data_IF_231539921739
#
_entry.id   IF_231539921739
#
_cell.length_a   1.000
_cell.length_b   1.000
_cell.length_c   1.000
_cell.angle_alpha   90.00
_cell.angle_beta   90.00
_cell.angle_gamma   90.00
#
_symmetry.space_group_name_H-M   'P 1'
#
loop_
_entity.id
_entity.type
_entity.pdbx_description
1 polymer ?
#
# COMPACT_ATOMS: atom_id res chain seq x y z
N UNK A 1 -11.25 -13.24 9.54
CA UNK A 1 -9.37 -12.87 9.76
C UNK A 1 -8.57 -14.18 9.81
N UNK A 2 -7.90 -15.41 9.30
CA UNK A 2 -6.70 -16.19 9.51
C UNK A 2 -5.88 -15.35 10.00
N UNK A 3 -5.77 -15.08 11.21
CA UNK A 3 -4.57 -14.86 11.91
C UNK A 3 -3.53 -16.25 11.65
N UNK A 4 -2.70 -15.63 11.24
CA UNK A 4 -1.67 -16.86 10.22
C UNK A 4 -0.18 -16.81 11.19
N UNK A 5 -0.05 -17.40 11.62
CA UNK A 5 1.02 -17.95 12.42
C UNK A 5 2.59 -18.05 12.20
N UNK A 6 2.57 -17.79 10.60
CA UNK A 6 4.20 -18.04 9.64
C UNK A 6 4.57 -17.54 8.98
N UNK A 7 3.98 -15.89 8.86
CA UNK A 7 4.62 -14.92 7.77
C UNK A 7 5.22 -13.86 8.51
N UNK A 8 6.08 -12.87 8.07
CA UNK A 8 5.96 -11.69 8.16
C UNK A 8 4.32 -10.73 7.76
N UNK A 9 3.53 -10.13 8.25
CA UNK A 9 2.35 -9.46 8.15
C UNK A 9 2.41 -8.24 7.96
N UNK A 10 2.17 -7.35 7.38
CA UNK A 10 1.79 -6.17 7.36
C UNK A 10 0.40 -5.67 7.13
N UNK A 11 0.06 -4.84 7.95
CA UNK A 11 -1.16 -4.52 8.18
C UNK A 11 -1.36 -3.17 7.90
N UNK A 12 -2.44 -2.89 7.13
CA UNK A 12 -3.25 -1.48 7.17
C UNK A 12 -4.27 -1.53 7.91
N UNK A 13 -4.53 -0.81 9.14
CA UNK A 13 -5.44 -0.53 9.75
C UNK A 13 -6.15 0.82 10.29
N UNK A 14 -7.05 1.22 9.21
CA UNK A 14 -7.98 2.06 8.72
C UNK A 14 -9.04 2.05 9.10
N UNK A 15 -10.01 0.55 9.39
CA UNK A 15 -11.49 0.57 9.55
C UNK A 15 -11.87 0.67 10.98
N UNK A 16 -10.40 0.72 12.26
CA UNK A 16 -11.19 0.69 13.51
C UNK A 16 -10.29 1.94 14.11
N UNK A 17 -10.66 2.97 14.83
CA UNK A 17 -10.60 3.70 15.47
C UNK A 17 -9.19 3.58 15.93
N UNK A 18 -8.38 4.63 15.56
CA UNK A 18 -6.79 4.63 16.34
C UNK A 18 -5.92 3.52 16.78
N UNK A 19 -5.98 2.65 15.85
CA UNK A 19 -5.00 1.66 15.88
C UNK A 19 -5.41 0.31 16.55
N UNK A 20 -7.04 0.01 16.54
CA UNK A 20 -7.35 -0.68 17.69
C UNK A 20 -6.93 -2.80 16.85
N UNK A 21 -6.74 -2.50 15.14
CA UNK A 21 -6.50 -4.13 14.88
C UNK A 21 -4.95 -4.07 15.96
N UNK A 22 -4.35 -2.98 15.87
CA UNK A 22 -2.76 -3.61 16.73
C UNK A 22 -3.11 -3.66 17.98
N UNK A 23 -3.75 -2.58 18.50
CA UNK A 23 -4.50 -3.45 20.31
C UNK A 23 -4.87 -4.82 20.39
N UNK A 24 -5.94 -4.79 19.32
CA UNK A 24 -6.37 -6.40 19.35
C UNK A 24 -5.59 -7.58 19.03
N UNK A 25 -4.78 -7.58 18.50
CA UNK A 25 -4.05 -8.50 18.03
C UNK A 25 -1.97 -8.57 18.66
N UNK A 26 -1.90 -7.40 18.72
CA UNK A 26 -0.63 -7.22 19.03
C UNK A 26 0.02 -7.84 20.33
N UNK A 27 -0.52 -8.06 21.15
CA UNK A 27 -0.27 -9.30 22.39
C UNK A 27 0.10 -10.72 21.82
N UNK A 28 -0.85 -11.02 21.19
CA UNK A 28 -0.69 -12.51 20.20
C UNK A 28 0.07 -12.33 19.22
N UNK A 29 0.63 -11.50 18.26
CA UNK A 29 1.66 -11.55 18.15
C UNK A 29 3.03 -11.07 18.28
N UNK A 30 2.92 -10.55 19.14
CA UNK A 30 4.01 -10.77 20.41
C UNK A 30 4.60 -12.03 21.01
N UNK A 31 3.64 -12.75 21.55
CA UNK A 31 3.51 -13.97 22.13
C UNK A 31 4.07 -14.94 20.69
N UNK A 32 3.44 -14.85 19.61
CA UNK A 32 4.34 -15.36 18.48
C UNK A 32 3.61 -16.81 18.39
N UNK A 33 3.71 -18.02 17.39
CA UNK A 33 3.25 -19.20 17.14
C UNK A 33 4.49 -20.02 17.75
N UNK A 34 4.07 -21.03 17.78
CA UNK A 34 5.09 -22.51 18.34
C UNK A 34 6.40 -22.52 16.83
N UNK A 35 7.45 -22.84 17.24
CA UNK A 35 8.27 -22.49 16.72
C UNK A 35 8.51 -23.71 16.05
N UNK A 36 8.55 -23.83 14.55
CA UNK A 36 8.09 -25.45 13.69
C UNK A 36 9.69 -25.52 13.58
N UNK A 37 10.61 -27.30 13.17
CA UNK A 37 10.88 -28.30 12.60
C UNK A 37 11.16 -27.77 11.00
N UNK A 38 11.86 -28.50 10.66
CA UNK A 38 11.70 -28.62 8.75
C UNK A 38 11.04 -29.34 8.55
N UNK A 39 10.34 -30.73 9.30
CA UNK A 39 9.32 -31.09 9.06
C UNK A 39 7.97 -30.61 9.59
N UNK A 40 7.74 -29.90 9.62
CA UNK A 40 6.39 -29.02 10.53
C UNK A 40 6.23 -29.20 12.00
N UNK A 41 6.93 -29.80 12.82
CA UNK A 41 6.43 -30.51 13.56
C UNK A 41 7.19 -29.14 14.78
N UNK A 42 6.11 -28.71 15.75
CA UNK A 42 5.95 -27.83 16.91
C UNK A 42 7.91 -28.09 17.93
N UNK A 43 8.51 -27.05 17.78
CA UNK A 43 9.95 -27.41 17.94
C UNK A 43 9.94 -27.50 20.16
N UNK A 44 10.31 -28.28 20.95
CA UNK A 44 10.22 -28.38 22.68
C UNK A 44 11.52 -28.17 23.34
N UNK A 45 11.51 -27.22 24.08
CA UNK A 45 12.41 -27.21 24.69
C UNK A 45 13.30 -28.39 26.01
N UNK A 46 14.06 -28.16 26.77
CA UNK A 46 14.80 -29.35 27.19
C UNK A 46 13.69 -30.36 28.19
N UNK A 47 12.74 -29.09 28.67
CA UNK A 47 11.23 -29.33 29.62
C UNK A 47 10.28 -29.97 28.83
N UNK A 48 10.35 -30.23 27.55
CA UNK A 48 9.12 -30.75 26.70
C UNK A 48 8.20 -29.54 26.53
N UNK A 49 8.48 -28.90 26.80
CA UNK A 49 7.48 -27.22 26.03
C UNK A 49 8.01 -26.55 25.18
N UNK A 50 6.20 -26.47 24.33
CA UNK A 50 6.46 -26.09 22.84
C UNK A 50 7.26 -24.66 22.80
N UNK A 51 8.69 -24.17 22.51
CA UNK A 51 9.05 -23.11 21.87
C UNK A 51 7.99 -22.27 21.30
N UNK A 52 7.69 -20.81 21.74
CA UNK A 52 6.92 -20.18 20.78
C UNK A 52 7.83 -18.89 20.36
N UNK A 53 8.12 -18.69 19.21
CA UNK A 53 8.86 -17.58 18.24
C UNK A 53 7.63 -16.13 18.49
N UNK A 54 8.28 -15.20 18.86
CA UNK A 54 7.26 -13.92 18.56
C UNK A 54 7.46 -12.96 17.19
N UNK A 55 6.77 -12.42 17.39
CA UNK A 55 6.76 -11.06 15.82
C UNK A 55 7.89 -10.34 16.34
N UNK A 56 8.27 -9.46 15.30
CA UNK A 56 8.83 -8.44 15.96
C UNK A 56 7.69 -7.61 15.33
N UNK A 57 7.09 -6.00 16.18
CA UNK A 57 6.18 -5.44 16.38
C UNK A 57 6.75 -4.04 15.53
N UNK A 58 6.42 -3.94 14.28
CA UNK A 58 6.97 -2.78 13.61
C UNK A 58 5.72 -1.51 13.91
N UNK A 59 6.24 -0.02 14.50
CA UNK A 59 4.54 0.67 14.14
C UNK A 59 4.65 1.97 13.07
N UNK A 60 3.94 2.62 12.27
CA UNK A 60 4.28 3.84 12.07
C UNK A 60 2.19 4.13 12.30
N UNK A 61 2.68 4.96 12.63
CA UNK A 61 1.52 5.88 13.06
C UNK A 61 0.99 7.32 12.61
N UNK A 62 0.52 7.47 11.83
CA UNK A 62 -0.01 8.88 10.96
C UNK A 62 -0.61 9.78 11.16
N UNK A 63 -1.58 9.03 12.34
CA UNK A 63 -2.44 9.55 13.25
C UNK A 63 -2.12 10.18 14.42
N UNK A 64 -1.13 9.30 15.28
CA UNK A 64 -0.49 10.20 16.68
C UNK A 64 0.46 9.46 16.17
N UNK A 65 2.10 10.65 15.84
CA UNK A 65 3.26 10.14 15.70
C UNK A 65 4.03 9.86 16.72
N UNK A 66 3.36 10.58 18.08
CA UNK A 66 3.76 10.44 19.12
C UNK A 66 4.01 8.54 19.94
N UNK A 67 2.82 7.73 19.21
CA UNK A 67 2.88 6.19 18.78
C UNK A 67 3.52 5.44 17.60
N UNK A 68 4.64 6.17 17.25
CA UNK A 68 5.09 6.01 16.19
C UNK A 68 6.50 5.84 16.44
N UNK A 69 7.14 4.22 15.43
CA UNK A 69 8.36 4.70 15.54
C UNK A 69 8.67 5.60 14.19
N UNK A 70 10.22 5.97 13.99
CA UNK A 70 10.66 6.37 12.69
C UNK A 70 10.88 5.97 11.84
N UNK A 71 10.48 6.47 10.49
CA UNK A 71 10.66 5.91 9.43
C UNK A 71 11.28 6.88 8.38
N UNK A 72 12.36 6.84 8.21
CA UNK A 72 13.47 7.94 6.90
C UNK A 72 13.26 6.93 5.65
N UNK A 73 12.90 7.49 4.96
CA UNK A 73 12.57 7.05 3.57
C UNK A 73 14.36 7.09 2.91
N UNK A 74 15.17 7.83 3.22
CA UNK A 74 16.49 8.15 2.30
C UNK A 74 17.11 7.06 2.64
N UNK A 75 17.26 5.86 4.29
CA UNK A 75 18.19 4.97 4.59
C UNK A 75 17.71 3.73 3.64
N UNK A 76 16.37 3.87 2.67
CA UNK A 76 16.50 2.86 2.00
C UNK A 76 17.12 3.20 0.55
N UNK A 77 17.84 4.01 0.30
CA UNK A 77 17.95 4.18 -1.29
C UNK A 77 19.35 3.86 -1.23
N UNK A 78 19.28 2.52 -2.34
CA UNK A 78 20.95 2.15 -2.58
C UNK A 78 21.52 2.28 -3.86
N UNK A 79 20.27 2.86 -4.74
CA UNK A 79 20.74 3.56 -5.68
C UNK A 79 20.40 4.73 -6.31
N UNK A 80 20.73 5.31 -8.02
CA UNK A 80 19.62 6.34 -8.58
C UNK A 80 18.67 6.18 -8.75
N UNK A 81 18.34 4.49 -9.10
CA UNK A 81 17.21 4.26 -9.42
C UNK A 81 15.92 4.38 -8.54
N UNK A 82 16.51 4.00 -7.11
CA UNK A 82 15.57 4.33 -6.24
C UNK A 82 15.33 5.79 -5.71
N UNK A 83 16.44 6.61 -6.32
CA UNK A 83 16.22 8.00 -5.75
C UNK A 83 14.55 8.66 -6.79
N UNK A 84 14.71 8.29 -8.31
CA UNK A 84 13.72 8.10 -9.08
C UNK A 84 12.49 7.82 -8.66
N UNK A 85 12.72 6.20 -7.99
CA UNK A 85 11.10 5.53 -7.41
C UNK A 85 10.51 6.30 -6.51
N UNK A 86 11.22 7.13 -5.50
CA UNK A 86 10.67 7.61 -4.33
C UNK A 86 10.27 9.05 -4.54
N UNK A 87 11.60 9.68 -5.83
CA UNK A 87 10.50 11.03 -6.18
C UNK A 87 9.02 10.84 -7.28
N UNK A 88 9.37 9.63 -7.84
CA UNK A 88 8.09 9.40 -8.65
C UNK A 88 7.17 9.31 -7.68
N UNK A 89 7.02 8.51 -6.58
CA UNK A 89 6.03 8.36 -5.50
C UNK A 89 5.24 9.44 -4.69
N UNK A 90 6.42 10.47 -4.33
CA UNK A 90 6.48 11.83 -3.64
C UNK A 90 5.43 12.55 -4.90
N UNK A 91 5.77 12.75 -6.07
CA UNK A 91 5.16 13.08 -7.13
C UNK A 91 3.63 12.80 -7.27
N UNK A 92 3.52 11.67 -7.05
CA UNK A 92 2.04 10.86 -7.33
C UNK A 92 0.88 11.20 -6.53
N UNK A 93 1.45 11.40 -5.29
CA UNK A 93 0.82 11.74 -3.95
C UNK A 93 0.36 12.61 -3.32
N UNK A 94 1.23 13.72 -3.34
CA UNK A 94 1.26 15.10 -3.29
C UNK A 94 0.54 16.33 -4.33
N UNK A 95 0.24 15.80 -5.18
CA UNK A 95 -0.74 16.18 -6.36
C UNK A 95 -1.87 17.33 -5.62
N UNK A 96 -2.13 18.37 -5.50
CA UNK A 96 -3.36 19.75 -5.13
C UNK A 96 -4.35 18.98 -6.38
N UNK A 97 -5.75 19.34 -5.56
CA UNK A 97 -7.19 18.78 -6.44
C UNK A 97 -6.98 19.60 -6.91
N UNK A 98 -7.59 18.86 -8.54
CA UNK A 98 -7.47 19.46 -9.92
C UNK A 98 -6.58 19.37 -10.52
N UNK A 99 -5.50 19.06 -10.19
CA UNK A 99 -4.14 19.22 -11.29
C UNK A 99 -5.05 17.59 -12.30
N UNK A 100 -4.67 17.81 -13.35
CA UNK A 100 -4.59 17.23 -14.20
C UNK A 100 -3.46 16.01 -14.61
N UNK A 101 -3.93 14.81 -14.60
CA UNK A 101 -2.51 14.05 -14.97
C UNK A 101 -1.84 13.93 -16.15
N UNK A 102 -1.82 14.63 -16.44
CA UNK A 102 -0.95 15.07 -17.88
C UNK A 102 0.63 15.22 -17.34
N UNK A 103 1.88 14.66 -17.72
CA UNK A 103 3.03 14.64 -16.92
C UNK A 103 3.36 16.51 -17.99
N UNK A 104 2.81 17.20 -16.97
CA UNK A 104 3.12 18.60 -17.67
C UNK A 104 4.51 19.34 -17.23
N UNK A 105 5.43 20.24 -17.79
CA UNK A 105 6.64 20.87 -17.88
C UNK A 105 6.62 21.38 -16.27
N UNK A 106 5.87 21.51 -15.58
CA UNK A 106 6.33 21.48 -14.07
C UNK A 106 6.62 20.55 -13.30
N UNK A 107 5.83 19.45 -13.59
CA UNK A 107 6.21 18.15 -12.74
C UNK A 107 7.46 17.42 -13.37
N UNK A 108 7.96 17.38 -14.45
CA UNK A 108 9.38 17.40 -14.91
C UNK A 108 10.56 18.17 -14.27
N UNK A 109 10.06 19.55 -14.50
CA UNK A 109 10.82 20.01 -13.53
C UNK A 109 11.31 20.02 -11.99
N UNK A 110 9.95 19.60 -11.51
CA UNK A 110 10.22 19.39 -9.67
C UNK A 110 10.79 17.98 -9.82
N UNK A 111 10.37 17.17 -10.45
CA UNK A 111 11.72 15.97 -10.24
C UNK A 111 12.49 16.07 -10.23
N UNK A 112 13.18 16.84 -11.44
CA UNK A 112 15.01 17.25 -11.78
C UNK A 112 14.91 17.67 -10.75
N UNK A 113 14.43 19.02 -9.80
CA UNK A 113 14.89 19.05 -8.91
C UNK A 113 15.25 18.69 -7.19
N UNK A 114 14.10 17.75 -7.26
CA UNK A 114 13.98 16.62 -6.41
C UNK A 114 15.20 15.63 -6.90
N UNK A 115 15.43 15.42 -7.22
CA UNK A 115 16.33 13.89 -7.79
C UNK A 115 17.41 14.69 -7.59
N UNK A 116 17.69 16.12 -8.21
CA UNK A 116 18.99 16.75 -7.51
C UNK A 116 19.47 16.81 -6.66
N UNK A 117 18.88 17.21 -5.58
CA UNK A 117 18.72 17.30 -4.32
C UNK A 117 18.88 15.81 -3.59
N UNK A 118 17.92 15.20 -3.95
CA UNK A 118 17.91 14.07 -3.12
C UNK A 118 19.25 13.07 -3.11
N UNK A 119 19.52 13.20 -4.59
CA UNK A 119 21.04 12.32 -4.71
C UNK A 119 22.41 13.11 -4.39
N UNK A 120 22.06 14.93 -4.03
CA UNK A 120 23.46 15.37 -3.43
C UNK A 120 23.40 14.86 -1.59
N UNK A 121 21.98 14.63 -1.11
CA UNK A 121 22.34 14.17 0.08
C UNK A 121 22.82 12.70 0.36
N UNK A 122 22.27 12.16 -0.57
CA UNK A 122 22.40 10.61 -0.41
C UNK A 122 24.17 10.52 -1.12
N UNK A 123 24.74 10.74 -1.60
CA UNK A 123 26.16 11.15 -2.03
C UNK A 123 26.83 11.71 -0.83
N UNK A 124 26.62 12.84 -0.64
CA UNK A 124 27.41 13.83 -0.08
C UNK A 124 27.42 13.89 1.52
N UNK A 125 26.02 13.86 1.60
CA UNK A 125 25.81 14.23 3.18
C UNK A 125 25.97 13.18 4.04
N UNK A 126 27.02 13.58 5.27
CA UNK A 126 27.09 12.89 6.19
C UNK A 126 26.06 11.84 6.38
N UNK A 127 26.05 10.34 6.91
CA UNK A 127 24.75 9.50 7.32
C UNK A 127 24.20 10.42 8.27
N UNK A 128 24.07 10.73 9.76
CA UNK A 128 23.03 11.86 10.25
C UNK A 128 22.23 12.33 9.35
N UNK A 129 22.54 13.54 8.24
CA UNK A 129 21.61 14.15 7.45
C UNK A 129 21.19 13.60 6.28
N UNK A 130 21.27 12.36 5.92
CA UNK A 130 20.80 11.51 5.19
C UNK A 130 19.35 11.58 5.40
N UNK A 131 18.35 12.43 5.24
CA UNK A 131 17.32 11.96 5.93
C UNK A 131 16.35 13.78 5.29
N UNK A 132 14.94 13.95 5.43
CA UNK A 132 13.92 14.72 4.79
C UNK A 132 14.08 15.83 5.31
N UNK A 133 14.44 16.14 6.76
CA UNK A 133 14.71 17.35 7.03
C UNK A 133 16.22 18.23 6.33
N UNK A 134 16.75 17.22 6.12
CA UNK A 134 18.04 17.89 4.60
C UNK A 134 17.93 18.42 3.25
N UNK A 135 16.56 17.69 3.11
CA UNK A 135 15.66 17.47 2.08
C UNK A 135 15.51 19.19 1.82
N UNK A 136 14.30 19.46 3.09
CA UNK A 136 13.91 20.66 3.32
C UNK A 136 14.62 21.82 3.56
N UNK A 137 15.83 21.95 4.28
CA UNK A 137 16.91 22.98 4.69
C UNK A 137 17.57 23.10 3.16
N UNK A 138 17.57 22.22 2.18
CA UNK A 138 18.16 22.38 0.57
C UNK A 138 17.21 23.52 -0.25
N UNK A 139 15.64 22.86 -0.27
CA UNK A 139 14.77 23.09 -0.82
C UNK A 139 14.11 24.67 -0.38
N UNK A 140 14.20 24.90 0.83
CA UNK A 140 14.41 26.50 1.29
C UNK A 140 15.43 27.14 1.26
N UNK A 141 16.93 26.69 1.09
CA UNK A 141 17.78 27.45 0.88
C UNK A 141 17.96 27.70 -1.20
N UNK A 142 17.10 26.93 -1.84
CA UNK A 142 17.17 27.32 -3.04
C UNK A 142 16.21 28.34 -3.14
N UNK A 143 16.76 29.72 -3.95
CA UNK A 143 15.92 30.94 -4.12
C UNK A 143 16.22 31.11 -6.00
N UNK A 144 15.43 31.93 -6.40
CA UNK A 144 15.78 32.25 -7.75
C UNK A 144 14.84 33.62 -7.71
N UNK A 145 16.05 35.17 -8.01
CA UNK A 145 15.49 36.38 -8.43
C UNK A 145 15.13 36.35 -9.60
N UNK A 146 14.03 37.12 -9.78
CA UNK A 146 13.41 37.54 -11.33
C UNK A 146 14.32 38.79 -11.52
N UNK A 147 14.52 39.49 -11.35
CA UNK A 147 15.80 41.02 -11.48
C UNK A 147 17.36 41.01 -11.38
N UNK A 148 17.70 39.90 -11.32
CA UNK A 148 19.29 39.37 -11.69
C UNK A 148 19.28 37.87 -11.58
N UNK A 149 19.21 37.52 -12.78
CA UNK A 149 19.71 36.13 -13.37
C UNK A 149 21.03 35.93 -13.03
N UNK A 150 22.22 36.81 -12.53
CA UNK A 150 23.12 36.25 -12.09
C UNK A 150 22.95 35.25 -10.60
N UNK A 151 22.36 35.87 -10.10
CA UNK A 151 22.51 35.62 -8.82
C UNK A 151 22.65 33.93 -8.40
N UNK A 152 23.11 33.73 -7.41
CA UNK A 152 23.30 32.31 -6.68
C UNK A 152 22.86 31.97 -5.35
N UNK A 153 22.44 31.28 -4.99
CA UNK A 153 21.55 30.92 -4.44
C UNK A 153 22.81 29.69 -3.03
N UNK A 154 22.69 29.77 -1.61
CA UNK A 154 23.50 29.16 -1.16
C UNK A 154 23.69 27.57 -2.32
N UNK A 155 22.60 26.78 -2.43
CA UNK A 155 22.25 25.55 -3.47
C UNK A 155 23.13 25.63 -4.53
N UNK A 156 22.78 27.08 -5.39
CA UNK A 156 23.69 26.93 -6.52
C UNK A 156 25.39 26.78 -6.58
N UNK A 157 25.84 27.50 -5.39
CA UNK A 157 26.98 27.37 -5.12
C UNK A 157 27.45 25.93 -4.15
N UNK A 158 26.94 25.36 -3.97
CA UNK A 158 27.11 23.87 -3.25
C UNK A 158 26.78 22.99 -4.38
N UNK A 159 26.19 22.84 -5.48
CA UNK A 159 26.40 22.40 -6.63
C UNK A 159 27.07 23.00 -7.74
N UNK A 160 27.80 24.04 -7.77
CA UNK A 160 29.03 24.63 -8.81
C UNK A 160 30.03 24.04 -8.26
N UNK A 161 30.37 24.01 -6.96
CA UNK A 161 31.68 23.51 -6.77
C UNK A 161 31.46 21.72 -6.27
N UNK A 162 30.30 21.16 -6.64
CA UNK A 162 30.29 19.69 -6.76
C UNK A 162 30.66 19.28 -8.25
N UNK A 163 30.31 20.22 -9.30
CA UNK A 163 30.41 20.40 -10.33
C UNK A 163 31.42 20.38 -11.09
N UNK A 164 32.72 20.85 -10.60
CA UNK A 164 34.01 21.26 -10.67
C UNK A 164 34.59 20.38 -10.18
N UNK A 165 33.89 19.68 -9.11
CA UNK A 165 34.91 18.18 -8.98
C UNK A 165 34.85 16.90 -9.47
N UNK A 166 33.50 16.86 -10.03
CA UNK A 166 32.30 15.49 -10.31
C UNK A 166 31.44 16.31 -10.72
N UNK A 167 32.03 16.81 -12.56
CA UNK A 167 31.05 17.09 -13.51
C UNK A 167 29.86 15.87 -14.09
N UNK A 168 30.69 14.63 -13.93
CA UNK A 168 29.46 13.50 -14.21
C UNK A 168 28.65 13.12 -13.01
N UNK A 169 28.48 13.59 -12.20
CA UNK A 169 27.90 13.21 -11.53
C UNK A 169 26.47 13.47 -11.47
N UNK A 170 25.81 12.11 -10.61
CA UNK A 170 24.50 11.97 -10.89
C UNK A 170 23.18 13.56 -10.71
N UNK A 171 23.50 13.79 -9.14
CA UNK A 171 22.72 15.36 -8.88
C UNK A 171 22.64 16.49 -9.37
N UNK A 172 24.65 16.49 -9.98
CA UNK A 172 24.99 17.33 -10.99
C UNK A 172 24.05 17.74 -12.14
N UNK A 173 24.01 16.39 -12.95
CA UNK A 173 23.52 16.30 -14.16
C UNK A 173 22.18 17.03 -14.31
N UNK A 174 21.08 16.32 -13.04
CA UNK A 174 19.62 16.78 -12.58
C UNK A 174 19.40 18.38 -12.27
N UNK A 175 20.71 18.72 -11.64
CA UNK A 175 20.68 20.28 -11.23
C UNK A 175 20.86 20.81 -12.53
N UNK A 176 21.78 21.00 -13.42
CA UNK A 176 22.18 21.42 -14.49
C UNK A 176 20.60 21.66 -15.24
N UNK A 177 19.86 20.38 -15.41
CA UNK A 177 19.38 20.77 -15.92
C UNK A 177 17.52 20.96 -16.17
N UNK A 178 17.37 21.25 -13.99
CA UNK A 178 16.31 22.24 -13.41
C UNK A 178 16.52 23.80 -13.93
N UNK A 179 18.42 23.60 -14.00
CA UNK A 179 18.47 25.08 -14.47
C UNK A 179 18.58 26.06 -15.38
N UNK A 180 18.68 25.38 -16.64
CA UNK A 180 17.97 25.43 -18.06
C UNK A 180 16.73 26.28 -17.96
N UNK A 181 15.64 26.66 -17.06
CA UNK A 181 14.52 27.03 -16.58
C UNK A 181 14.78 28.51 -16.59
N UNK A 182 14.07 29.41 -17.10
CA UNK A 182 14.38 31.00 -16.48
C UNK A 182 14.06 30.95 -15.44
N UNK A 183 14.99 32.19 -14.73
CA UNK A 183 14.35 32.78 -13.73
C UNK A 183 12.91 32.95 -12.96
N UNK A 184 12.05 33.57 -14.11
CA UNK A 184 10.52 33.78 -13.59
C UNK A 184 9.67 32.18 -13.65
N UNK A 185 10.20 30.90 -14.16
CA UNK A 185 9.68 29.91 -14.54
C UNK A 185 10.05 29.21 -13.11
N UNK A 186 11.42 29.33 -12.79
CA UNK A 186 11.99 28.55 -12.05
C UNK A 186 11.51 29.02 -10.22
N UNK A 187 11.80 30.47 -9.95
CA UNK A 187 10.63 30.77 -8.97
C UNK A 187 9.44 30.18 -8.35
N UNK A 188 8.59 30.03 -9.92
CA UNK A 188 7.03 29.06 -9.75
C UNK A 188 7.27 27.66 -9.39
N UNK A 189 8.76 26.95 -10.15
CA UNK A 189 9.09 25.76 -9.88
C UNK A 189 9.29 25.68 -8.55
N UNK A 190 10.45 26.45 -7.95
CA UNK A 190 10.27 26.39 -6.70
C UNK A 190 9.24 26.76 -5.43
N UNK A 191 7.95 27.21 -5.70
CA UNK A 191 7.18 27.69 -5.03
C UNK A 191 6.26 26.16 -4.87
N UNK A 192 6.05 25.43 -6.05
CA UNK A 192 5.81 24.41 -6.59
C UNK A 192 6.33 23.34 -5.86
N UNK A 193 7.27 22.93 -5.96
CA UNK A 193 8.09 22.28 -4.87
C UNK A 193 7.61 21.89 -3.20
N UNK A 194 8.09 22.92 -2.94
CA UNK A 194 7.47 23.71 -1.77
C UNK A 194 6.29 23.44 -1.02
N UNK A 195 5.39 23.95 -1.85
CA UNK A 195 3.71 23.50 -2.16
C UNK A 195 3.70 22.30 -1.57
N UNK A 196 4.14 21.47 -2.37
CA UNK A 196 4.22 19.54 -2.37
C UNK A 196 4.60 18.95 -1.05
N UNK A 197 5.78 19.71 -0.13
CA UNK A 197 6.20 19.58 0.89
C UNK A 197 5.64 20.00 2.28
N UNK A 198 4.90 20.78 1.77
CA UNK A 198 4.51 21.90 2.73
C UNK A 198 3.76 20.96 4.41
N UNK A 199 3.35 19.50 3.86
CA UNK A 199 2.68 18.61 5.16
C UNK A 199 4.69 18.17 5.85
N UNK A 200 5.32 18.71 5.79
CA UNK A 200 6.45 18.25 6.42
C UNK A 200 6.88 19.73 7.11
N UNK A 201 6.52 20.63 7.21
CA UNK A 201 6.34 21.90 8.32
C UNK A 201 6.05 21.54 9.44
N UNK A 202 5.22 20.62 9.74
CA UNK A 202 4.50 19.96 10.83
C UNK A 202 5.83 19.01 11.28
N UNK A 203 5.99 19.50 12.81
CA UNK A 203 7.21 19.45 13.56
C UNK A 203 7.47 17.74 14.11
N UNK A 204 5.94 17.55 14.11
CA UNK A 204 6.02 15.79 14.45
C UNK A 204 6.10 14.77 13.66
N UNK A 205 5.74 15.37 12.45
CA UNK A 205 6.25 14.29 11.13
C UNK A 205 7.60 14.57 10.59
N UNK A 206 8.59 15.81 10.91
CA UNK A 206 9.57 15.66 10.38
C UNK A 206 10.50 14.98 11.79
N UNK A 207 9.73 15.13 12.67
CA UNK A 207 10.68 14.13 14.01
C UNK A 207 10.69 12.61 13.79
N UNK A 208 9.74 12.34 13.20
CA UNK A 208 9.87 10.53 12.77
C UNK A 208 10.39 10.12 11.11
N UNK A 209 10.46 11.28 10.49
CA UNK A 209 11.49 11.16 9.50
C UNK A 209 12.59 11.83 10.03
N UNK A 210 13.57 11.36 10.70
CA UNK A 210 14.91 12.26 10.78
C UNK A 210 16.01 10.40 10.89
N UNK A 211 15.22 9.23 11.13
CA UNK A 211 16.08 7.95 11.45
C UNK A 211 15.10 7.14 10.82
N UNK A 212 15.68 5.51 10.97
CA UNK A 212 14.61 4.38 10.13
C UNK A 212 14.53 3.58 12.33
N UNK A 213 13.61 3.42 12.30
CA UNK A 213 13.50 2.15 13.23
C UNK A 213 12.81 0.90 12.92
N UNK A 214 11.92 1.11 11.75
CA UNK A 214 11.67 0.15 11.00
C UNK A 214 11.87 -1.10 10.29
N UNK A 215 13.30 -0.84 9.88
CA UNK A 215 13.86 -1.84 9.18
C UNK A 215 13.23 -2.48 8.05
N UNK A 216 12.66 -2.24 7.43
CA UNK A 216 11.59 -2.13 6.11
C UNK A 216 12.45 -3.31 5.22
N UNK A 217 13.79 -3.67 5.35
CA UNK A 217 15.11 -4.51 4.63
C UNK A 217 15.09 -5.24 5.00
N UNK A 218 14.71 -6.02 6.33
CA UNK A 218 14.58 -7.20 6.96
C UNK A 218 13.15 -7.85 6.92
N UNK A 219 12.14 -7.51 6.14
CA UNK A 219 11.01 -8.26 6.17
C UNK A 219 11.07 -9.45 5.23
N UNK A 220 10.60 -10.38 5.56
CA UNK A 220 11.25 -11.35 5.24
C UNK A 220 12.24 -12.16 4.71
N UNK A 221 12.73 -11.78 6.29
CA UNK A 221 14.10 -12.38 6.31
C UNK A 221 13.75 -13.29 7.88
N UNK A 222 12.59 -12.73 8.96
CA UNK A 222 12.13 -12.53 9.92
C UNK A 222 10.92 -12.43 10.55
N UNK A 223 10.15 -13.48 11.35
CA UNK A 223 9.00 -12.75 11.49
C UNK A 223 8.71 -11.30 11.96
N UNK A 224 7.65 -10.62 11.32
CA UNK A 224 7.54 -9.26 11.33
C UNK A 224 6.10 -8.72 11.37
N UNK A 225 5.74 -8.14 12.18
CA UNK A 225 4.21 -7.50 12.05
C UNK A 225 4.98 -5.82 11.99
N UNK A 226 4.06 -5.22 10.80
CA UNK A 226 4.20 -3.87 10.52
C UNK A 226 3.06 -3.56 10.36
N UNK A 227 2.74 -2.50 11.45
CA UNK A 227 1.18 -1.53 11.23
C UNK A 227 1.68 -0.44 11.11
N UNK A 228 0.63 0.03 9.96
CA UNK A 228 0.44 1.07 9.35
C UNK A 228 -0.83 1.81 9.52
N UNK A 229 -1.05 2.58 10.50
CA UNK A 229 -1.95 3.09 11.03
C UNK A 229 -2.18 4.72 10.59
N UNK A 230 -3.11 4.60 9.62
CA UNK A 230 -3.75 6.13 9.05
C UNK A 230 -5.01 6.41 9.15
N UNK A 231 -5.70 7.68 9.15
CA UNK A 231 -6.65 8.05 9.08
C UNK A 231 -7.72 7.75 8.12
N UNK A 232 -8.73 7.57 8.69
CA UNK A 232 -10.11 6.93 7.26
C UNK A 232 -10.66 8.42 6.72
N UNK A 233 -10.39 8.97 7.62
CA UNK A 233 -11.29 10.71 7.25
C UNK A 233 -10.17 11.97 7.08
N UNK A 234 -8.82 11.76 7.20
CA UNK A 234 -7.99 13.19 6.59
C UNK A 234 -6.52 12.07 6.00
N UNK A 235 -7.14 12.07 4.38
CA UNK A 235 -5.41 11.93 3.70
C UNK A 235 -4.39 12.87 3.72
N UNK A 236 -4.10 14.10 4.30
CA UNK A 236 -3.08 14.16 4.84
C UNK A 236 -1.88 13.73 4.44
N UNK A 237 -1.60 12.73 5.33
CA UNK A 237 -0.56 12.13 5.57
C UNK A 237 -0.08 10.86 4.48
N UNK A 238 -1.45 10.45 4.08
CA UNK A 238 -1.20 8.62 3.02
C UNK A 238 -0.28 9.29 2.26
N UNK A 239 0.62 9.89 1.57
CA UNK A 239 1.58 9.78 0.87
C UNK A 239 2.52 8.90 2.03
N UNK A 240 2.76 9.53 2.78
CA UNK A 240 3.92 8.95 3.88
C UNK A 240 3.77 6.95 3.51
N UNK A 241 2.46 6.81 3.64
CA UNK A 241 2.27 5.32 3.74
C UNK A 241 2.43 5.20 2.13
N UNK A 242 1.93 5.77 1.32
CA UNK A 242 2.50 4.88 0.04
C UNK A 242 3.58 4.64 -0.48
N UNK A 243 4.67 6.02 0.12
CA UNK A 243 6.03 6.04 -0.20
C UNK A 243 6.62 4.92 0.52
N UNK A 244 5.99 4.41 1.93
CA UNK A 244 6.92 3.53 2.66
C UNK A 244 6.19 1.84 2.03
N UNK A 245 4.94 1.97 1.69
CA UNK A 245 4.46 0.48 0.92
C UNK A 245 5.30 0.25 -0.71
N UNK A 246 5.65 1.60 -1.45
CA UNK A 246 6.05 1.72 -2.70
C UNK A 246 7.82 0.92 -2.43
N UNK A 247 8.73 1.30 -1.26
CA UNK A 247 10.05 0.93 -0.74
C UNK A 247 9.87 -0.50 -0.35
N UNK A 248 8.94 -0.57 0.30
CA UNK A 248 8.88 -1.81 0.95
C UNK A 248 8.71 -3.08 -0.34
N UNK A 249 7.85 -3.05 -1.05
CA UNK A 249 7.55 -4.09 -2.71
C UNK A 249 8.99 -3.92 -2.98
N UNK A 250 9.91 -2.99 -3.42
CA UNK A 250 10.93 -2.73 -3.84
C UNK A 250 11.57 -3.28 -3.49
N UNK A 251 11.73 -3.20 -2.21
CA UNK A 251 12.98 -3.71 -1.50
C UNK A 251 12.77 -5.22 -1.48
N UNK A 252 11.92 -5.74 -0.68
CA UNK A 252 11.24 -7.43 -1.03
C UNK A 252 11.37 -7.99 -2.40
N UNK A 253 11.16 -7.67 -3.36
CA UNK A 253 11.09 -7.84 -4.66
C UNK A 253 12.99 -7.61 -5.34
N UNK A 254 13.57 -7.11 -4.78
CA UNK A 254 14.89 -6.78 -5.08
C UNK A 254 15.69 -7.68 -4.34
N UNK A 255 15.51 -7.84 -3.42
CA UNK A 255 16.36 -8.55 -1.95
C UNK A 255 15.85 -10.33 -2.22
N UNK A 256 14.76 -10.58 -3.03
CA UNK A 256 14.24 -11.95 -2.95
C UNK A 256 14.89 -12.46 -4.32
N UNK A 257 15.47 -11.48 -5.49
CA UNK A 257 15.64 -11.74 -6.31
C UNK A 257 17.15 -11.50 -6.92
N UNK A 258 18.05 -11.12 -5.82
CA UNK A 258 19.58 -10.25 -5.32
C UNK A 258 19.96 -11.48 -4.39
N UNK A 259 19.38 -11.41 -3.19
CA UNK A 259 19.85 -12.36 -1.90
C UNK A 259 19.27 -14.11 -1.92
N UNK A 260 18.11 -14.27 -2.48
CA UNK A 260 17.20 -15.58 -1.97
C UNK A 260 16.59 -16.35 -3.35
N UNK A 261 17.65 -16.06 -4.38
CA UNK A 261 17.51 -16.88 -5.93
C UNK A 261 15.91 -17.22 -5.93
N UNK A 262 15.22 -15.98 -5.98
CA UNK A 262 13.49 -15.28 -6.48
C UNK A 262 12.59 -15.89 -5.38
N UNK A 263 12.94 -15.93 -3.86
CA UNK A 263 12.50 -16.45 -3.39
C UNK A 263 12.52 -15.76 -1.68
N UNK A 264 11.70 -15.48 -0.77
CA UNK A 264 11.60 -14.89 0.41
C UNK A 264 11.96 -15.88 1.44
N UNK A 265 12.63 -16.10 2.58
CA UNK A 265 12.91 -17.23 3.41
C UNK A 265 11.55 -17.32 3.98
N UNK A 266 10.82 -16.05 4.34
CA UNK A 266 9.51 -16.01 5.29
C UNK A 266 8.47 -15.08 4.18
N UNK A 267 7.48 -15.79 4.01
CA UNK A 267 6.09 -15.24 3.36
C UNK A 267 5.90 -14.04 4.09
N UNK A 268 5.91 -12.91 3.12
CA UNK A 268 5.26 -11.22 3.55
C UNK A 268 3.84 -11.49 2.80
N UNK A 269 2.64 -11.54 3.56
CA UNK A 269 1.04 -10.95 3.16
C UNK A 269 1.50 -9.64 3.92
N UNK A 270 0.81 -8.98 2.93
CA UNK A 270 0.27 -7.50 2.71
C UNK A 270 -1.47 -7.83 2.69
N UNK A 271 -1.93 -7.13 4.11
CA UNK A 271 -3.15 -6.86 4.43
C UNK A 271 -3.57 -5.25 4.25
N UNK A 272 -4.00 -5.19 2.62
CA UNK A 272 -4.09 -3.53 2.27
C UNK A 272 -5.39 -3.53 2.76
N UNK A 273 -6.09 -3.01 3.84
CA UNK A 273 -7.59 -2.56 4.69
C UNK A 273 -8.05 -1.17 3.63
N UNK A 274 -8.59 -0.80 3.25
CA UNK A 274 -9.27 0.39 2.52
C UNK A 274 -7.93 0.78 1.75
N UNK A 275 -7.91 -0.03 0.74
CA UNK A 275 -6.24 0.48 -0.43
C UNK A 275 -6.31 1.61 -1.01
N UNK A 276 -7.92 2.03 -1.22
CA UNK A 276 -8.10 3.46 -2.08
C UNK A 276 -7.80 4.61 -1.21
N UNK A 277 -7.64 4.62 0.23
CA UNK A 277 -7.28 5.35 0.77
C UNK A 277 -5.63 5.73 0.63
N UNK A 278 -4.41 4.59 0.33
CA UNK A 278 -3.60 4.72 1.00
C UNK A 278 -2.77 5.69 -0.34
N UNK A 279 -3.34 6.05 -1.21
CA UNK A 279 -2.80 6.65 -2.43
C UNK A 279 -2.26 5.96 -3.59
N UNK A 280 -1.62 6.47 -4.37
CA UNK A 280 -0.85 5.58 -5.70
C UNK A 280 0.31 4.97 -5.48
N UNK A 281 0.33 3.89 -5.11
CA UNK A 281 1.84 2.82 -5.73
C UNK A 281 2.03 3.02 -6.86
N UNK A 282 3.13 3.39 -7.70
CA UNK A 282 3.17 3.62 -9.22
C UNK A 282 3.63 1.77 -9.50
N UNK A 283 2.89 1.44 -10.57
CA UNK A 283 3.34 0.71 -11.27
C UNK A 283 2.88 -0.78 -10.38
N UNK A 284 1.65 -0.74 -9.55
CA UNK A 284 1.51 -1.37 -8.79
C UNK A 284 0.22 -2.92 -9.38
N UNK A 285 0.16 -2.18 -10.91
CA UNK A 285 -0.02 -3.43 -11.59
C UNK A 285 0.45 -4.18 -12.19
N UNK A 286 1.58 -4.13 -12.29
CA UNK A 286 2.89 -4.56 -12.69
C UNK A 286 3.19 -5.81 -11.30
N UNK A 287 3.46 -4.94 -10.31
CA UNK A 287 3.89 -5.71 -9.16
C UNK A 287 3.17 -6.48 -8.61
N UNK A 288 1.91 -6.29 -8.69
CA UNK A 288 1.02 -7.56 -8.39
C UNK A 288 1.27 -8.87 -9.16
N UNK A 289 1.29 -8.96 -10.62
CA UNK A 289 1.56 -10.07 -11.34
C UNK A 289 2.74 -10.69 -11.09
N UNK A 290 4.20 -10.03 -10.14
CA UNK A 290 4.96 -10.87 -10.46
C UNK A 290 5.35 -11.01 -8.58
N UNK A 291 4.69 -10.55 -7.92
CA UNK A 291 4.92 -10.71 -6.14
C UNK A 291 4.92 -12.68 -5.37
N UNK A 292 4.19 -13.01 -6.54
CA UNK A 292 3.89 -14.50 -6.22
C UNK A 292 4.96 -15.21 -5.71
N UNK A 293 5.86 -15.40 -6.90
CA UNK A 293 6.93 -16.22 -7.32
C UNK A 293 7.71 -15.99 -6.22
N UNK A 294 8.02 -14.39 -5.45
CA UNK A 294 8.76 -14.00 -4.41
C UNK A 294 8.18 -14.18 -3.11
N UNK A 295 7.39 -15.20 -2.41
CA UNK A 295 6.74 -15.49 -1.63
C UNK A 295 6.19 -14.09 -0.87
N UNK A 296 5.62 -13.15 -1.99
CA UNK A 296 4.95 -12.10 -1.44
C UNK A 296 3.47 -11.73 -1.89
N UNK A 297 2.56 -11.77 -0.62
CA UNK A 297 0.90 -11.98 -1.27
C UNK A 297 0.35 -10.35 -0.79
N UNK A 298 -0.68 -10.35 -1.49
CA UNK A 298 -1.86 -9.12 -1.34
C UNK A 298 -2.83 -9.23 -0.87
N UNK A 299 -3.88 -8.79 0.42
CA UNK A 299 -4.88 -8.70 0.74
C UNK A 299 -5.63 -7.70 -0.25
N UNK A 300 -6.68 -7.06 -1.21
CA UNK A 300 -6.77 -5.52 -1.43
C UNK A 300 -8.19 -5.69 -1.08
N UNK A 301 -8.83 -4.88 -0.12
CA UNK A 301 -10.20 -4.44 0.17
C UNK A 301 -10.03 -2.92 -0.03
N UNK A 302 -11.56 -3.10 -0.02
CA UNK A 302 -12.50 -1.95 -0.99
C UNK A 302 -13.57 -2.48 -0.59
N UNK A 303 -14.30 -1.07 -0.71
CA UNK A 303 -15.83 -0.99 -0.26
C UNK A 303 -15.99 -0.84 -1.60
N UNK A 304 -16.06 -0.63 -2.71
CA UNK A 304 -16.73 -0.64 -3.82
C UNK A 304 -15.11 -1.23 -4.92
N UNK A 305 -15.07 -1.74 -6.42
CA UNK A 305 -14.67 -1.61 -7.49
C UNK A 305 -13.88 -0.07 -7.80
N UNK A 306 -14.97 0.44 -7.86
CA UNK A 306 -15.13 2.10 -8.82
C UNK A 306 -13.69 2.85 -7.61
N UNK A 307 -13.93 2.64 -6.51
CA UNK A 307 -12.39 3.06 -5.87
C UNK A 307 -11.19 2.89 -6.50
N UNK A 308 -11.22 1.77 -6.66
CA UNK A 308 -10.05 1.49 -7.28
C UNK A 308 -9.64 2.02 -8.89
N UNK A 309 -10.56 2.27 -9.25
CA UNK A 309 -10.70 2.76 -11.03
C UNK A 309 -10.49 4.11 -10.58
N UNK A 310 -11.08 4.83 -9.68
CA UNK A 310 -10.48 5.90 -9.84
C UNK A 310 -9.28 6.96 -9.64
N UNK A 311 -8.57 5.75 -8.48
CA UNK A 311 -6.80 5.28 -8.89
C UNK A 311 -6.21 4.79 -10.01
N UNK A 312 -6.20 3.82 -10.10
CA UNK A 312 -5.76 3.01 -11.28
C UNK A 312 -6.05 3.46 -12.37
N UNK A 313 -6.87 4.21 -12.95
CA UNK A 313 -7.69 4.26 -14.23
C UNK A 313 -7.95 2.72 -14.99
N UNK A 314 -7.34 2.12 -15.82
CA UNK A 314 -7.30 1.53 -16.90
C UNK A 314 -6.20 -0.04 -16.19
N UNK A 315 -5.70 0.74 -15.48
CA UNK A 315 -5.19 -0.40 -14.75
C UNK A 315 -5.61 -1.33 -13.78
N UNK A 316 -6.58 -0.56 -12.85
CA UNK A 316 -7.29 -1.14 -11.73
C UNK A 316 -7.97 -2.70 -13.06
N UNK A 317 -8.72 -3.00 -13.82
CA UNK A 317 -8.91 -4.47 -14.01
C UNK A 317 -7.58 -5.09 -14.54
N UNK A 318 -6.17 -5.01 -14.54
CA UNK A 318 -5.19 -5.48 -14.42
C UNK A 318 -4.93 -6.13 -13.18
N UNK A 319 -5.02 -5.45 -11.79
CA UNK A 319 -4.96 -5.45 -10.62
C UNK A 319 -5.95 -6.69 -10.49
N UNK A 320 -7.19 -6.18 -10.33
CA UNK A 320 -8.18 -7.43 -10.45
C UNK A 320 -8.09 -8.34 -10.93
N UNK A 321 -7.71 -8.51 -11.82
CA UNK A 321 -7.28 -9.60 -12.88
C UNK A 321 -6.15 -10.57 -12.57
N UNK A 322 -5.43 -10.36 -11.82
CA UNK A 322 -4.58 -10.92 -10.88
C UNK A 322 -4.18 -11.28 -9.73
N UNK A 323 -5.52 -10.91 -9.28
CA UNK A 323 -6.08 -11.67 -7.88
C UNK A 323 -6.78 -13.10 -8.27
N UNK A 324 -6.27 -13.85 -7.51
CA UNK A 324 -6.55 -15.61 -8.06
C UNK A 324 -7.90 -16.01 -6.78
N UNK A 325 -8.30 -15.06 -6.01
CA UNK A 325 -9.26 -15.41 -5.12
C UNK A 325 -10.20 -13.71 -4.94
N UNK A 326 -11.81 -13.58 -5.26
CA UNK A 326 -12.32 -12.41 -4.65
C UNK A 326 -13.67 -12.67 -3.81
N UNK A 327 -13.62 -12.26 -2.49
CA UNK A 327 -14.58 -12.18 -1.98
C UNK A 327 -15.35 -11.08 -1.50
N UNK A 328 -16.56 -11.41 -1.54
CA UNK A 328 -17.77 -10.42 -2.24
C UNK A 328 -18.33 -10.22 -0.63
N UNK A 329 -18.53 -9.53 -0.03
CA UNK A 329 -19.65 -9.84 1.40
C UNK A 329 -20.74 -9.13 1.09
N UNK A 330 -20.97 -8.69 0.34
CA UNK A 330 -22.52 -7.73 0.10
C UNK A 330 -22.22 -6.25 0.28
N UNK A 331 -22.96 -5.66 -0.78
CA UNK A 331 -22.79 -3.93 -1.25
C UNK A 331 -23.83 -3.93 -2.55
N UNK A 332 -23.88 -2.08 -2.06
CA UNK A 332 -24.93 -1.73 -3.16
C UNK A 332 -23.97 -1.00 -4.68
N UNK A 333 -23.22 -0.78 -4.40
CA UNK A 333 -22.98 0.13 -5.74
C UNK A 333 -22.78 -1.02 -7.09
N UNK A 334 -23.64 -0.04 -7.97
CA UNK A 334 -23.59 -0.96 -9.29
C UNK A 334 -22.69 -1.22 -10.10
N UNK A 335 -21.81 -0.78 -9.83
CA UNK A 335 -21.10 -1.52 -11.02
C UNK A 335 -20.28 -2.86 -10.71
N UNK A 336 -20.17 -2.77 -9.19
CA UNK A 336 -19.86 -3.66 -8.59
C UNK A 336 -20.59 -5.17 -8.56
N UNK A 337 -22.05 -4.86 -8.50
CA UNK A 337 -23.15 -5.71 -8.51
C UNK A 337 -23.07 -6.26 -9.87
N UNK A 338 -23.21 -5.42 -11.16
CA UNK A 338 -22.63 -5.87 -12.32
C UNK A 338 -21.40 -6.65 -12.39
N UNK A 339 -20.20 -6.70 -12.15
CA UNK A 339 -18.95 -7.33 -12.11
C UNK A 339 -19.34 -8.94 -11.70
N UNK A 340 -20.19 -8.72 -10.34
CA UNK A 340 -19.80 -10.16 -9.36
C UNK A 340 -21.03 -10.83 -10.23
N UNK A 341 -22.36 -10.44 -10.73
CA UNK A 341 -23.64 -11.08 -11.57
C UNK A 341 -22.97 -11.36 -12.70
N UNK A 342 -22.41 -10.78 -13.74
CA UNK A 342 -21.29 -10.90 -14.53
C UNK A 342 -20.40 -12.65 -14.44
N UNK A 343 -19.91 -12.43 -13.46
CA UNK A 343 -18.60 -12.99 -12.86
C UNK A 343 -19.27 -14.57 -12.99
N UNK A 344 -19.93 -14.65 -11.83
CA UNK A 344 -20.96 -15.90 -11.75
C UNK A 344 -21.53 -16.54 -12.86
N UNK A 345 -21.62 -16.08 -14.04
CA UNK A 345 -22.31 -16.30 -15.18
C UNK A 345 -23.62 -16.67 -15.24
N UNK A 346 -23.87 -18.06 -16.37
CA UNK A 346 -25.56 -17.95 -16.62
C UNK A 346 -25.64 -19.41 -16.34
N UNK A 347 -26.66 -19.69 -15.88
CA UNK A 347 -27.27 -21.30 -16.34
C UNK A 347 -28.40 -21.23 -17.44
N UNK A 348 -28.42 -22.55 -18.01
CA UNK A 348 -29.33 -22.49 -18.77
C UNK A 348 -30.68 -22.86 -18.41
N UNK A 349 -31.91 -22.38 -18.59
CA UNK A 349 -33.30 -22.48 -18.21
C UNK A 349 -33.93 -22.53 -19.34
N UNK A 350 -35.08 -23.70 -19.15
CA UNK A 350 -36.15 -24.11 -20.22
C UNK A 350 -37.00 -23.05 -19.89
N UNK A 351 -37.51 -22.41 -21.19
CA UNK A 351 -38.56 -21.73 -20.92
C UNK A 351 -39.70 -22.30 -21.65
N UNK A 352 -40.70 -21.97 -20.91
CA UNK A 352 -42.57 -22.82 -21.62
C UNK A 352 -43.36 -21.51 -22.20
N UNK A 353 -43.13 -21.78 -23.37
CA UNK A 353 -44.24 -20.45 -23.81
C UNK A 353 -45.53 -21.16 -24.46
N UNK A 354 -46.23 -20.73 -23.80
CA UNK A 354 -47.66 -21.20 -24.26
C UNK A 354 -48.68 -19.90 -24.98
N UNK A 355 -49.13 -20.27 -25.71
CA UNK A 355 -49.85 -18.92 -27.03
C UNK A 355 -51.25 -19.96 -27.05
N UNK A 356 -52.46 -19.29 -26.73
CA UNK A 356 -53.56 -19.66 -26.55
C UNK A 356 -54.68 -18.51 -27.69
N UNK A 357 -55.05 -18.57 -29.25
CA UNK A 357 -55.57 -18.00 -30.12
C UNK A 357 -56.65 -18.15 -29.75
N UNK A 358 -57.80 -17.34 -29.52
CA UNK A 358 -59.09 -17.31 -28.82
C UNK A 358 -59.36 -16.70 -30.48
N UNK A 359 -59.73 -17.24 -31.64
CA UNK A 359 -60.00 -16.86 -33.06
C UNK A 359 -61.24 -17.94 -33.34
N UNK A 360 -62.21 -18.02 -33.99
CA UNK A 360 -63.25 -18.67 -35.19
C UNK A 360 -62.57 -20.21 -34.76
N UNK A 361 -61.07 -20.58 -34.50
CA UNK A 361 -60.65 -21.78 -34.22
C UNK A 361 -59.70 -21.88 -33.24
N UNK A 362 -59.66 -22.28 -32.30
CA UNK A 362 -58.73 -22.57 -31.07
C UNK A 362 -57.87 -22.74 -31.33
N UNK A 363 -56.07 -22.33 -31.41
CA UNK A 363 -55.06 -23.43 -31.58
C UNK A 363 -54.22 -23.19 -30.33
N UNK A 364 -53.72 -24.00 -29.95
CA UNK A 364 -52.73 -23.61 -28.85
C UNK A 364 -51.29 -24.39 -29.45
N UNK A 365 -50.63 -23.41 -28.98
CA UNK A 365 -49.24 -23.24 -29.06
C UNK A 365 -48.74 -23.56 -28.27
N UNK A 366 -47.35 -24.52 -28.39
CA UNK A 366 -45.90 -24.72 -27.19
C UNK A 366 -45.12 -24.36 -27.27
N UNK A 367 -44.29 -23.25 -26.93
CA UNK A 367 -42.94 -23.40 -27.63
C UNK A 367 -41.73 -23.41 -26.65
N UNK A 368 -41.04 -24.08 -26.35
CA UNK A 368 -39.64 -24.36 -25.75
C UNK A 368 -38.57 -23.77 -26.45
N UNK A 369 -37.93 -22.77 -25.17
CA UNK A 369 -36.92 -22.02 -25.95
C UNK A 369 -35.80 -22.18 -23.98
N UNK A 370 -34.87 -22.41 -25.12
CA UNK A 370 -33.03 -22.22 -23.53
C UNK A 370 -32.66 -21.20 -23.72
N UNK A 371 -33.21 -20.30 -22.48
CA UNK A 371 -32.76 -19.36 -22.14
C UNK A 371 -31.63 -19.26 -21.34
N UNK A 372 -30.53 -18.15 -21.42
CA UNK A 372 -29.32 -17.84 -20.38
C UNK A 372 -30.06 -17.27 -19.23
N UNK A 373 -30.77 -17.75 -18.23
CA UNK A 373 -30.68 -16.76 -16.74
C UNK A 373 -29.30 -16.39 -15.94
N UNK A 374 -29.03 -15.46 -15.32
CA UNK A 374 -27.79 -15.20 -14.30
C UNK A 374 -28.00 -16.11 -13.11
N UNK A 375 -26.84 -16.86 -12.71
CA UNK A 375 -26.77 -17.41 -11.54
C UNK A 375 -27.58 -16.87 -10.69
N UNK A 376 -27.15 -15.40 -9.99
CA UNK A 376 -27.35 -14.52 -9.07
C UNK A 376 -27.64 -13.04 -10.34
N UNK A 377 -28.75 -12.60 -10.27
CA UNK A 377 -29.39 -11.10 -10.55
C UNK A 377 -28.67 -10.17 -9.92
N UNK A 378 -28.37 -8.52 -10.46
CA UNK A 378 -27.82 -7.32 -9.47
C UNK A 378 -28.62 -7.32 -8.27
N UNK A 379 -29.93 -7.25 -8.07
CA UNK A 379 -30.98 -7.27 -7.50
C UNK A 379 -30.85 -8.69 -6.42
N UNK A 380 -30.92 -9.87 -6.57
CA UNK A 380 -30.32 -10.90 -5.87
C UNK A 380 -29.22 -10.62 -4.97
N UNK A 381 -28.08 -9.86 -5.45
CA UNK A 381 -26.97 -9.91 -5.17
C UNK A 381 -27.10 -8.58 -4.41
N UNK A 382 -27.53 -7.60 -4.31
CA UNK A 382 -28.34 -6.42 -3.96
C UNK A 382 -28.73 -6.30 -2.30
N UNK A 383 -29.59 -7.75 -2.48
CA UNK A 383 -30.87 -7.89 -0.75
C UNK A 383 -29.97 -9.17 -0.34
N UNK A 384 -28.89 -9.86 -1.09
CA UNK A 384 -28.10 -10.89 -0.34
C UNK A 384 -28.30 -10.54 1.17
N UNK A 385 -28.32 -11.67 1.84
CA UNK A 385 -28.20 -11.85 3.55
C UNK A 385 -27.07 -11.45 4.20
N UNK A 386 -27.17 -10.59 5.10
CA UNK A 386 -26.12 -10.19 5.81
C UNK A 386 -24.72 -10.98 6.52
N UNK A 387 -25.60 -12.21 6.40
CA UNK A 387 -24.69 -13.40 6.73
C UNK A 387 -23.70 -13.88 6.28
N UNK A 388 -24.36 -13.91 4.31
CA UNK A 388 -23.53 -14.36 3.97
C UNK A 388 -22.54 -14.27 2.69
N UNK A 389 -21.81 -14.86 2.44
CA UNK A 389 -20.89 -13.90 0.89
C UNK A 389 -20.53 -14.93 -0.35
N UNK A 390 -20.00 -14.44 -1.30
CA UNK A 390 -19.57 -15.09 -2.22
C UNK A 390 -18.39 -15.12 -2.31
N UNK A 391 -17.36 -16.60 -2.84
CA UNK A 391 -16.29 -16.24 -3.03
C UNK A 391 -15.70 -16.87 -4.24
N UNK A 392 -15.57 -16.58 -4.85
CA UNK A 392 -14.49 -16.91 -6.14
C UNK A 392 -12.96 -17.03 -5.74
N UNK A 393 -12.56 -18.43 -6.79
CA UNK A 393 -11.50 -19.04 -7.11
C UNK A 393 -11.01 -19.11 -8.15
N UNK A 394 -9.66 -18.87 -8.91
CA UNK A 394 -9.52 -19.06 -9.92
C UNK A 394 -9.84 -20.93 -9.96
N UNK A 395 -10.19 -21.06 -11.46
CA UNK A 395 -10.52 -22.51 -11.87
C UNK A 395 -11.42 -23.48 -11.13
N UNK A 396 -12.15 -22.98 -10.58
CA UNK A 396 -13.43 -23.54 -9.56
C UNK A 396 -14.40 -22.86 -9.72
N UNK A 397 -15.76 -23.41 -9.75
CA UNK A 397 -17.22 -22.92 -9.52
C UNK A 397 -17.35 -21.45 -8.14
N UNK A 398 -17.83 -20.78 -8.68
CA UNK A 398 -18.32 -19.82 -7.66
C UNK A 398 -18.96 -20.48 -6.12
N UNK A 399 -18.72 -20.05 -4.68
CA UNK A 399 -19.11 -20.34 -3.84
C UNK A 399 -20.16 -19.65 -2.83
N UNK A 400 -21.22 -19.65 -2.94
CA UNK A 400 -22.30 -18.79 -1.61
C UNK A 400 -22.02 -19.39 -0.41
N UNK A 401 -21.41 -19.24 0.27
CA UNK A 401 -21.09 -19.26 1.69
C UNK A 401 -21.56 -18.32 3.09
N UNK A 402 -21.50 -19.28 4.29
CA UNK A 402 -21.70 -18.11 5.28
C UNK A 402 -20.39 -17.29 5.34
N UNK A 403 -20.60 -16.43 5.85
CA UNK A 403 -18.99 -15.19 6.83
C UNK A 403 -18.74 -16.42 8.15
N UNK A 404 -17.61 -16.21 8.04
CA UNK A 404 -17.27 -16.87 9.17
C UNK A 404 -17.36 -16.11 10.36
N UNK A 405 -17.72 -17.10 11.33
CA UNK A 405 -17.83 -16.52 12.62
C UNK A 405 -16.22 -16.52 13.43
N UNK A 406 -15.84 -15.35 14.06
CA UNK A 406 -14.47 -15.30 14.68
C UNK A 406 -14.63 -15.73 15.79
N UNK A 407 -15.88 -15.86 16.15
CA UNK A 407 -15.91 -15.91 18.54
C UNK A 407 -15.60 -17.37 17.84
N UNK A 408 -15.35 -18.31 16.86
CA UNK A 408 -15.14 -19.74 16.68
C UNK A 408 -14.05 -20.45 16.19
N UNK A 409 -13.05 -18.91 16.16
CA UNK A 409 -11.60 -19.40 15.97
C UNK A 409 -10.72 -19.82 17.16
N UNK A 410 -10.28 -20.91 16.62
CA UNK A 410 -9.07 -21.24 18.21
C UNK A 410 -8.60 -20.62 18.99
N UNK A 411 -8.12 -19.29 18.36
CA UNK A 411 -7.03 -18.04 19.16
C UNK A 411 -7.69 -17.13 19.10
N UNK A 412 -9.08 -17.34 19.07
CA UNK A 412 -10.16 -16.01 19.47
C UNK A 412 -9.85 -15.87 20.98
N UNK A 413 -9.94 -16.23 21.25
CA UNK A 413 -9.45 -16.16 23.57
C UNK A 413 -8.73 -15.46 23.64
N UNK A 414 -7.65 -15.32 22.77
CA UNK A 414 -6.32 -14.97 23.03
C UNK A 414 -6.28 -13.02 22.52
N UNK A 415 -7.49 -12.80 21.88
CA UNK A 415 -7.84 -11.11 21.08
C UNK A 415 -8.38 -10.54 22.41
N UNK A 416 -7.58 -9.42 22.16
CA UNK A 416 -8.44 -8.25 23.55
C UNK A 416 -10.48 -8.10 23.73
N UNK A 417 -10.92 -8.67 22.18
CA UNK A 417 -12.28 -8.71 22.01
C UNK A 417 -12.88 -10.10 23.17
N UNK A 418 -12.14 -11.11 23.65
CA UNK A 418 -12.44 -11.87 24.09
C UNK A 418 -12.07 -12.01 25.83
N UNK A 419 -10.89 -11.03 26.02
CA UNK A 419 -10.55 -10.88 27.27
C UNK A 419 -9.88 -8.95 27.07
N UNK A 420 -10.11 -8.16 27.68
CA UNK A 420 -9.61 -7.06 27.64
C UNK A 420 -8.30 -6.82 28.44
N UNK A 421 -7.85 -8.00 28.83
CA UNK A 421 -6.40 -8.35 29.54
C UNK A 421 -5.47 -8.76 28.33
N UNK A 422 -5.81 -8.89 27.06
CA UNK A 422 -5.65 -9.21 25.77
C UNK A 422 -4.86 -7.70 25.00
N UNK A 423 -5.58 -6.92 25.80
CA UNK A 423 -5.00 -5.10 25.28
C UNK A 423 -3.56 -5.04 24.74
N UNK A 424 -3.24 -4.88 23.56
CA UNK A 424 -1.61 -4.73 23.61
C UNK A 424 -1.36 -2.83 23.99
N UNK A 425 -0.59 -2.62 24.77
CA UNK A 425 0.04 -1.34 25.45
C UNK A 425 1.36 -1.12 24.03
N UNK A 426 0.82 -0.07 23.32
CA UNK A 426 1.70 0.32 22.24
C UNK A 426 2.75 1.28 23.01
N UNK A 427 2.17 1.83 24.08
CA UNK A 427 3.22 3.36 24.10
C UNK A 427 4.12 2.23 25.01
N UNK A 428 4.12 1.24 25.71
CA UNK A 428 5.05 0.88 26.60
C UNK A 428 5.56 -0.35 25.97
N UNK A 429 4.92 -0.64 24.38
CA UNK A 429 6.05 -1.31 23.84
C UNK A 429 7.22 -0.70 23.29
N UNK A 430 6.83 0.65 22.63
CA UNK A 430 7.63 1.62 21.71
C UNK A 430 8.81 1.89 23.43
N UNK A 431 8.07 2.08 24.27
CA UNK A 431 9.54 2.64 24.93
C UNK A 431 10.24 1.75 25.66
N UNK A 432 10.15 0.33 25.49
CA UNK A 432 10.88 -0.85 25.82
C UNK A 432 11.35 -1.50 24.60
N UNK A 433 11.52 -0.21 23.69
CA UNK A 433 11.82 -1.10 21.88
C UNK A 433 13.02 -0.50 22.08
N UNK A 434 13.03 1.18 22.19
CA UNK A 434 14.02 2.12 22.40
C UNK A 434 15.17 1.52 23.60
#
# INVERSE_FOLDING_TARGET
>A
MKIICDFSVFYLDETLPKGQLLRETGKLLAHGGPKRDENGKPVRDKRGKVVYEPYRIKVLNTINFSKSMKYNPLAYVRSEKDILKLVNVIIANTKGDGEKSSEDFWVKAERLLYCALIGYIWYEAEPEERNFITLLYLLNACEAREDDETYKSPVDILFDDLAKKQPEHFAVKQYVKFKMAAGKTLKSILVSCGARLAPFDIKELRDIMTEDELELDTMGDRKTALFLIMSDTDTTFNFVIAMLQSQLFNLLCDKADDFYNGRLPVHVRCLLDEFANIGQIPNFDKLIATIRSREISASIILQSQSQLKTIYKDAADTIVGNCDSTLFFGGKEKGTLKEISELLGKETIDSLSQSENRGAQTSHGLSYQKLGKELMTQDEIAVMDGGKCILQLRGVRPFFSDKYDLTKHPRYKYLSDADKKNVFDVERYLQAAL
#
